data_IF_351416277585
#
_entry.id   IF_351416277585
#
_cell.length_a   1.000
_cell.length_b   1.000
_cell.length_c   1.000
_cell.angle_alpha   90.00
_cell.angle_beta   90.00
_cell.angle_gamma   90.00
#
_symmetry.space_group_name_H-M   'P 1'
#
loop_
_entity.id
_entity.type
_entity.pdbx_description
1 polymer ?
#
# COMPACT_ATOMS: atom_id res chain seq x y z
N UNK A 1 13.93 22.52 -7.64
CA UNK A 1 14.84 21.62 -7.22
C UNK A 1 14.73 20.47 -7.50
N UNK A 2 16.07 19.66 -7.57
CA UNK A 2 15.90 18.30 -8.05
C UNK A 2 15.61 17.33 -6.75
N UNK A 3 15.08 16.25 -7.06
CA UNK A 3 15.58 15.58 -5.78
C UNK A 3 16.51 14.90 -5.87
N UNK A 4 17.12 14.10 -4.80
CA UNK A 4 18.74 13.80 -4.58
C UNK A 4 18.46 12.17 -3.92
N UNK A 5 19.14 11.54 -4.74
CA UNK A 5 19.23 9.94 -5.17
C UNK A 5 20.26 9.66 -3.66
N UNK A 6 19.76 9.16 -2.73
CA UNK A 6 20.73 8.50 -1.52
C UNK A 6 21.12 7.02 -1.63
N UNK A 7 22.25 6.57 -1.66
CA UNK A 7 22.73 5.29 -1.78
C UNK A 7 23.21 4.80 -0.23
N UNK A 8 22.39 3.84 0.14
CA UNK A 8 22.09 2.88 1.42
C UNK A 8 23.76 2.31 1.84
N UNK A 9 24.38 2.08 0.93
CA UNK A 9 26.12 1.86 1.00
C UNK A 9 27.06 2.69 1.45
N UNK A 10 26.40 3.93 1.82
CA UNK A 10 26.95 5.36 1.82
C UNK A 10 26.58 5.91 3.63
N UNK A 11 27.26 6.28 4.01
CA UNK A 11 27.13 6.54 5.29
C UNK A 11 26.84 8.17 5.49
N UNK A 12 27.59 8.70 4.82
CA UNK A 12 27.09 9.85 4.71
C UNK A 12 26.11 10.52 4.29
N UNK A 13 25.20 9.54 3.16
CA UNK A 13 23.36 9.94 2.97
C UNK A 13 22.90 9.73 4.09
N UNK A 14 22.97 8.56 5.06
CA UNK A 14 22.32 8.34 6.26
C UNK A 14 22.49 9.73 7.03
N UNK A 15 23.16 10.34 7.36
CA UNK A 15 23.22 11.74 7.81
C UNK A 15 22.95 12.32 7.47
N UNK A 16 23.42 13.01 5.76
CA UNK A 16 22.22 13.84 5.19
C UNK A 16 20.45 13.68 4.78
N UNK A 17 20.18 12.15 5.22
CA UNK A 17 18.55 11.76 5.25
C UNK A 17 18.20 12.55 6.42
N UNK A 18 18.93 12.16 7.86
CA UNK A 18 18.66 12.68 9.31
C UNK A 18 18.78 14.12 9.06
N UNK A 19 19.61 14.87 8.57
CA UNK A 19 19.67 16.64 8.37
C UNK A 19 18.40 16.83 7.42
N UNK A 20 17.73 16.22 6.59
CA UNK A 20 16.70 16.38 5.42
C UNK A 20 15.63 16.75 6.98
N UNK A 21 15.32 15.61 7.49
CA UNK A 21 13.92 15.86 8.49
C UNK A 21 14.14 16.46 9.59
N UNK A 22 15.62 17.17 9.97
CA UNK A 22 15.65 17.84 11.17
C UNK A 22 15.72 19.45 10.47
N UNK A 23 15.82 19.55 9.37
CA UNK A 23 15.80 20.69 8.56
C UNK A 23 14.28 20.86 8.42
N UNK A 24 13.10 20.40 8.69
CA UNK A 24 11.96 20.07 7.65
C UNK A 24 11.57 20.03 6.28
N UNK A 25 12.77 19.13 5.84
CA UNK A 25 12.56 18.47 4.26
C UNK A 25 11.75 16.95 4.45
N UNK A 26 11.40 17.02 3.11
CA UNK A 26 10.98 15.76 2.80
C UNK A 26 11.71 14.89 2.24
N UNK A 27 11.57 13.20 2.72
CA UNK A 27 12.25 12.26 2.71
C UNK A 27 11.39 10.94 2.02
N UNK A 28 11.54 10.47 0.86
CA UNK A 28 11.11 9.38 0.76
C UNK A 28 12.51 7.90 0.75
N UNK A 29 11.50 6.83 1.55
CA UNK A 29 12.56 5.74 1.96
C UNK A 29 11.96 4.41 1.02
N UNK A 30 12.36 3.55 1.20
CA UNK A 30 11.71 2.12 0.92
C UNK A 30 11.04 1.04 2.40
N UNK A 31 9.85 0.71 2.10
CA UNK A 31 9.65 -0.05 3.05
C UNK A 31 9.62 -1.75 2.49
N UNK A 32 9.25 -2.55 3.54
CA UNK A 32 9.10 -3.91 3.10
C UNK A 32 7.88 -4.14 1.89
N UNK A 33 6.90 -2.90 2.37
CA UNK A 33 5.70 -3.13 1.32
C UNK A 33 5.26 -2.00 0.17
N UNK A 34 6.35 -0.68 0.24
CA UNK A 34 5.99 0.65 -1.13
C UNK A 34 6.59 1.26 -0.31
N UNK A 35 7.34 2.45 -1.27
CA UNK A 35 8.10 3.16 -0.53
C UNK A 35 7.20 4.22 0.12
N UNK A 36 7.58 4.64 0.98
CA UNK A 36 6.88 5.85 1.99
C UNK A 36 7.80 7.45 1.58
N UNK A 37 6.94 8.31 1.87
CA UNK A 37 7.54 9.69 2.37
C UNK A 37 7.02 10.36 3.80
N UNK A 38 7.92 10.82 4.15
CA UNK A 38 7.99 10.80 5.28
C UNK A 38 8.58 12.35 6.11
N UNK A 39 7.79 13.45 6.87
CA UNK A 39 8.99 14.09 7.36
C UNK A 39 8.71 14.24 8.81
N UNK A 40 9.78 15.30 9.78
CA UNK A 40 9.61 15.29 11.16
C UNK A 40 7.80 15.47 11.57
N UNK A 41 7.20 14.61 13.00
CA UNK A 41 6.39 15.16 13.16
C UNK A 41 5.90 16.26 14.32
N UNK A 42 6.91 17.00 14.02
CA UNK A 42 7.18 18.03 14.91
C UNK A 42 6.94 19.16 13.92
N UNK A 43 7.82 19.18 12.58
CA UNK A 43 7.46 20.51 11.70
C UNK A 43 6.16 20.13 11.34
N UNK A 44 5.21 20.96 11.56
CA UNK A 44 3.75 20.88 10.78
C UNK A 44 4.18 21.48 9.56
N UNK A 45 5.15 22.81 9.17
CA UNK A 45 5.08 22.98 8.09
C UNK A 45 5.09 21.29 6.79
N UNK A 46 6.14 20.92 7.06
CA UNK A 46 6.70 19.66 6.56
C UNK A 46 5.39 18.95 6.40
N UNK A 47 4.84 18.31 7.51
CA UNK A 47 3.49 17.58 7.61
C UNK A 47 2.78 18.15 6.46
N UNK A 48 1.94 19.23 6.68
CA UNK A 48 1.04 20.32 5.83
C UNK A 48 1.60 19.91 4.16
N UNK A 49 2.75 20.06 4.08
CA UNK A 49 4.03 19.81 2.95
C UNK A 49 3.51 18.77 2.11
N UNK A 50 3.83 17.51 2.81
CA UNK A 50 3.70 15.62 2.48
C UNK A 50 1.84 16.14 1.90
N UNK A 51 0.93 16.64 2.54
CA UNK A 51 -0.30 16.58 1.96
C UNK A 51 -0.48 17.31 0.41
N UNK A 52 0.11 18.18 0.79
CA UNK A 52 0.07 19.46 -0.69
C UNK A 52 0.90 18.67 -1.96
N UNK A 53 1.73 17.82 -1.76
CA UNK A 53 2.91 17.13 -2.74
C UNK A 53 2.20 15.99 -3.11
N UNK A 54 1.02 15.34 -2.29
CA UNK A 54 0.26 14.17 -2.29
C UNK A 54 -0.97 14.83 -3.59
N UNK A 55 -1.25 15.69 -2.96
CA UNK A 55 -2.61 15.92 -3.80
C UNK A 55 -3.56 15.44 -2.49
N UNK A 56 -3.59 15.27 -0.85
CA UNK A 56 -4.29 14.38 -0.27
C UNK A 56 -4.92 15.39 0.36
N UNK A 57 -6.61 14.93 0.69
CA UNK A 57 -7.68 15.20 1.73
C UNK A 57 -6.57 15.43 2.97
N UNK A 58 -6.83 16.70 3.69
CA UNK A 58 -6.15 16.86 4.81
C UNK A 58 -7.54 15.93 5.82
N UNK A 59 -8.48 15.54 5.72
CA UNK A 59 -8.86 14.70 6.78
C UNK A 59 -8.57 13.47 6.88
N UNK A 60 -7.54 13.15 6.26
CA UNK A 60 -7.14 11.56 6.08
C UNK A 60 -5.66 11.31 6.59
N UNK A 61 -5.80 10.63 8.12
CA UNK A 61 -4.59 11.09 8.56
C UNK A 61 -3.44 10.47 8.17
N UNK A 62 -2.05 10.79 8.52
CA UNK A 62 -0.73 10.10 8.73
C UNK A 62 -0.79 9.20 9.80
N UNK A 63 0.29 8.42 9.43
CA UNK A 63 0.87 7.31 10.66
C UNK A 63 2.24 7.78 11.20
N UNK A 64 2.56 7.32 12.07
CA UNK A 64 4.01 7.41 13.28
C UNK A 64 4.71 6.43 12.37
N UNK A 65 5.69 6.44 11.89
CA UNK A 65 6.41 5.37 11.32
C UNK A 65 7.74 5.18 12.41
N UNK A 66 8.29 4.04 12.59
CA UNK A 66 9.33 4.10 14.09
C UNK A 66 10.22 2.90 14.07
N UNK A 67 10.93 3.11 14.92
CA UNK A 67 12.15 2.00 14.77
C UNK A 67 11.27 0.77 15.86
N UNK A 68 10.40 1.22 16.56
CA UNK A 68 10.15 -0.03 17.90
C UNK A 68 8.86 0.78 18.48
N UNK A 69 8.15 -0.58 18.74
CA UNK A 69 6.71 0.04 19.68
C UNK A 69 7.20 0.40 20.79
N UNK A 70 8.03 0.70 21.23
CA UNK A 70 8.52 1.11 22.49
C UNK A 70 9.04 2.30 22.27
N UNK A 71 9.58 2.87 21.07
CA UNK A 71 9.41 4.52 20.55
C UNK A 71 8.15 4.97 20.62
N UNK A 72 7.22 3.81 20.33
CA UNK A 72 5.57 4.99 20.44
C UNK A 72 4.89 5.42 21.69
N UNK A 73 5.74 4.58 22.25
CA UNK A 73 4.92 4.55 23.85
C UNK A 73 4.20 5.78 25.04
N UNK A 74 5.23 7.05 24.31
CA UNK A 74 4.87 8.15 24.78
C UNK A 74 3.80 8.92 24.17
N UNK A 75 3.36 8.33 22.65
CA UNK A 75 2.83 8.67 21.62
C UNK A 75 1.47 8.05 21.63
N UNK A 76 1.39 6.84 22.49
CA UNK A 76 -0.29 6.27 22.08
C UNK A 76 -0.38 6.05 23.62
N UNK A 77 -1.99 5.70 24.02
CA UNK A 77 -3.06 4.84 25.46
C UNK A 77 -3.68 4.24 24.96
N UNK A 78 -3.33 3.50 26.34
CA UNK A 78 -4.68 2.24 26.55
C UNK A 78 -4.70 0.90 25.66
N UNK A 79 -3.33 0.84 25.95
CA UNK A 79 -2.38 -0.23 24.83
C UNK A 79 -2.88 -1.35 25.19
N UNK A 80 -3.60 -2.33 25.01
CA UNK A 80 -3.61 -3.46 25.17
C UNK A 80 -2.97 -4.61 25.39
N UNK A 81 -2.77 -5.88 26.13
CA UNK A 81 -1.36 -6.45 26.15
C UNK A 81 -1.68 -7.38 24.53
N UNK A 82 -2.65 -7.95 23.90
CA UNK A 82 -2.68 -8.38 22.53
C UNK A 82 -1.61 -7.39 21.71
N UNK A 83 -1.25 -6.41 21.97
CA UNK A 83 -0.61 -5.74 21.00
C UNK A 83 0.95 -5.81 21.50
N UNK A 84 1.42 -6.41 22.25
CA UNK A 84 2.42 -7.22 22.57
C UNK A 84 2.97 -8.15 21.92
N UNK A 85 1.55 -9.62 22.13
CA UNK A 85 1.78 -10.34 21.22
C UNK A 85 1.82 -9.84 19.80
N UNK A 86 1.09 -9.12 18.96
CA UNK A 86 1.57 -8.52 17.80
C UNK A 86 2.53 -8.09 17.17
N UNK A 87 3.07 -7.36 18.16
CA UNK A 87 5.04 -6.91 18.14
C UNK A 87 6.06 -8.05 17.80
N UNK A 88 5.49 -9.09 18.98
CA UNK A 88 6.27 -9.96 18.78
C UNK A 88 6.73 -10.85 17.77
N UNK A 89 5.36 -11.00 16.85
CA UNK A 89 5.00 -12.00 15.57
C UNK A 89 4.88 -11.39 14.40
N UNK A 90 4.90 -10.00 14.82
CA UNK A 90 4.19 -9.30 13.04
C UNK A 90 5.47 -8.07 13.05
N UNK A 91 5.92 -7.54 14.07
CA UNK A 91 6.73 -6.33 13.79
C UNK A 91 8.57 -6.49 14.61
N UNK A 92 9.55 -6.03 13.24
CA UNK A 92 9.46 -4.84 12.70
C UNK A 92 8.72 -5.72 11.10
N UNK A 93 7.49 -5.00 11.04
CA UNK A 93 7.01 -6.17 9.60
C UNK A 93 5.59 -5.26 8.90
N UNK A 94 4.51 -5.73 8.22
CA UNK A 94 3.71 -5.31 7.41
C UNK A 94 2.76 -5.17 8.22
N UNK A 95 2.17 -4.73 9.08
CA UNK A 95 1.22 -4.20 10.29
C UNK A 95 1.14 -2.70 10.57
N UNK A 96 0.16 -2.34 10.31
CA UNK A 96 -0.08 -0.62 11.43
C UNK A 96 -1.01 -1.13 12.23
N UNK A 97 -0.77 -0.59 13.37
CA UNK A 97 -1.82 -0.82 14.49
C UNK A 97 -2.24 0.90 14.84
N UNK A 98 -3.86 0.62 14.84
CA UNK A 98 -3.86 1.85 15.48
C UNK A 98 -4.48 2.35 17.22
N UNK A 99 -3.91 3.22 17.61
CA UNK A 99 -4.21 3.09 19.23
C UNK A 99 -5.00 4.89 19.06
N UNK A 100 -4.97 4.77 20.56
CA UNK A 100 -5.42 6.19 21.30
C UNK A 100 -3.94 7.19 21.33
N UNK A 101 -4.22 8.35 21.05
CA UNK A 101 -2.89 9.08 20.86
C UNK A 101 -3.01 9.77 22.37
N UNK A 102 -1.85 9.94 22.26
CA UNK A 102 -1.53 11.39 23.67
C UNK A 102 -1.68 12.29 23.15
N UNK A 103 -1.30 13.21 23.85
CA UNK A 103 -1.32 15.18 23.15
C UNK A 103 0.16 15.37 22.99
N UNK A 104 0.78 14.23 22.96
CA UNK A 104 1.67 15.20 22.22
C UNK A 104 2.36 14.40 20.81
N UNK A 105 0.73 13.81 20.56
CA UNK A 105 0.37 13.63 18.52
C UNK A 105 -0.37 15.06 17.98
N UNK A 106 0.37 15.40 17.40
CA UNK A 106 -0.17 16.71 16.87
C UNK A 106 -1.30 16.33 16.47
N UNK A 107 -2.71 17.40 16.15
CA UNK A 107 -3.77 17.27 15.66
C UNK A 107 -3.89 17.27 13.82
N UNK A 108 -2.80 17.86 13.49
CA UNK A 108 -2.59 18.07 12.33
C UNK A 108 -1.80 16.78 11.58
N UNK A 109 -1.25 15.71 12.57
CA UNK A 109 -0.93 14.48 11.79
C UNK A 109 -2.01 13.73 12.00
N UNK A 110 -3.31 13.67 12.92
CA UNK A 110 -4.07 12.60 12.88
C UNK A 110 -5.38 13.24 12.21
N UNK A 111 -5.81 14.29 11.36
CA UNK A 111 -6.89 15.01 11.00
C UNK A 111 -7.66 15.00 11.74
N UNK A 112 -7.34 16.04 13.08
CA UNK A 112 -7.92 15.71 14.55
C UNK A 112 -8.32 14.29 14.99
N UNK A 113 -8.41 13.37 14.07
CA UNK A 113 -8.76 12.19 15.11
C UNK A 113 -8.22 12.08 16.64
N UNK A 114 -8.45 11.12 17.52
CA UNK A 114 -8.26 11.02 18.72
C UNK A 114 -7.41 9.84 18.85
N UNK A 115 -7.30 8.85 17.57
CA UNK A 115 -6.19 7.61 17.05
C UNK A 115 -5.57 8.08 16.03
N UNK A 116 -4.37 7.21 16.77
CA UNK A 116 -2.57 7.33 15.35
C UNK A 116 -2.41 5.78 14.89
N UNK A 117 -2.15 5.83 13.50
CA UNK A 117 -1.59 4.74 13.23
C UNK A 117 -0.05 4.68 13.71
N UNK A 118 0.39 3.30 13.94
CA UNK A 118 2.07 3.04 14.65
C UNK A 118 2.41 1.91 13.28
N UNK A 119 3.35 2.20 12.92
CA UNK A 119 3.85 1.67 12.02
C UNK A 119 5.73 1.00 12.29
N UNK A 120 6.17 0.33 12.29
CA UNK A 120 7.21 -0.40 12.37
C UNK A 120 7.90 -0.80 10.93
N UNK A 121 8.26 -0.57 10.13
CA UNK A 121 8.77 -1.01 9.03
C UNK A 121 10.05 -1.88 9.28
N UNK A 122 9.98 -3.04 8.39
CA UNK A 122 11.16 -3.96 8.51
C UNK A 122 12.51 -4.08 7.69
N UNK A 123 12.08 -2.66 6.58
CA UNK A 123 13.24 -2.38 5.57
C UNK A 123 14.60 -1.87 6.73
N UNK A 124 15.45 -2.43 6.26
CA UNK A 124 17.14 -1.86 6.59
C UNK A 124 17.03 -0.50 7.12
N UNK A 125 17.14 -0.04 5.39
CA UNK A 125 17.21 1.46 5.36
C UNK A 125 16.21 2.11 6.35
N UNK A 126 15.28 2.27 6.43
CA UNK A 126 14.54 2.77 7.33
C UNK A 126 14.50 2.79 8.41
N UNK A 127 15.10 1.66 8.99
CA UNK A 127 15.09 1.75 10.59
C UNK A 127 16.56 2.23 10.71
N UNK A 128 17.35 2.16 9.93
CA UNK A 128 18.59 3.06 10.27
C UNK A 128 18.41 4.65 10.35
N UNK A 129 17.36 5.24 9.43
CA UNK A 129 17.13 6.22 9.30
C UNK A 129 16.32 6.75 10.62
N UNK A 130 15.48 6.19 11.48
CA UNK A 130 15.07 5.98 12.72
C UNK A 130 15.20 6.03 13.38
N UNK A 131 16.08 4.84 13.43
CA UNK A 131 17.43 4.67 14.60
C UNK A 131 18.24 6.02 15.02
N UNK A 132 19.06 6.72 13.75
CA UNK A 132 19.56 8.26 13.83
C UNK A 132 18.27 9.54 13.74
N UNK A 133 17.08 9.18 13.40
CA UNK A 133 16.51 10.73 13.88
C UNK A 133 15.73 10.50 14.92
N UNK A 134 16.73 11.49 15.70
CA UNK A 134 15.93 11.62 17.43
C UNK A 134 14.66 12.48 16.90
N UNK A 135 13.64 11.90 16.49
CA UNK A 135 12.19 12.23 16.80
C UNK A 135 11.56 11.19 16.18
N UNK A 136 10.07 11.57 15.71
CA UNK A 136 9.50 10.46 15.25
C UNK A 136 8.61 11.13 13.75
N UNK A 137 8.73 10.02 12.97
CA UNK A 137 8.44 10.21 11.16
C UNK A 137 7.58 9.99 10.75
N UNK A 138 6.37 11.07 10.98
CA UNK A 138 5.17 10.80 9.87
C UNK A 138 5.20 10.59 8.73
N UNK A 139 4.37 9.36 8.55
CA UNK A 139 4.60 9.27 6.63
C UNK A 139 3.12 8.59 6.22
N UNK A 140 3.19 8.48 5.22
CA UNK A 140 2.34 7.66 4.05
C UNK A 140 2.92 7.16 2.70
N UNK A 141 2.56 6.70 1.60
CA UNK A 141 2.75 5.90 0.89
C UNK A 141 3.53 7.05 -0.13
N UNK A 142 4.51 6.37 -1.14
CA UNK A 142 5.20 7.52 -1.80
C UNK A 142 4.46 7.43 -3.12
N UNK A 143 3.14 8.63 -3.38
CA UNK A 143 2.45 8.15 -4.33
C UNK A 143 1.87 9.46 -4.32
N UNK A 144 1.14 10.68 -5.60
CA UNK A 144 0.27 11.42 -5.53
C UNK A 144 -1.10 10.14 -5.14
N UNK A 145 -1.79 11.01 -3.97
CA UNK A 145 -3.65 10.79 -3.95
C UNK A 145 -4.39 9.68 -4.98
N UNK A 146 -4.34 8.38 -4.72
CA UNK A 146 -5.00 7.56 -5.68
C UNK A 146 -4.50 7.25 -7.14
N UNK A 147 -2.85 8.02 -7.35
CA UNK A 147 -2.21 6.88 -8.04
C UNK A 147 -2.04 5.83 -7.59
N UNK A 148 -1.45 4.51 -7.78
CA UNK A 148 -1.02 3.21 -7.54
C UNK A 148 0.49 3.84 -6.41
N UNK A 149 0.90 3.14 -5.32
CA UNK A 149 2.08 2.71 -4.53
C UNK A 149 3.23 2.85 -5.35
N UNK A 150 4.22 3.51 -5.31
CA UNK A 150 5.52 3.86 -5.65
C UNK A 150 6.23 1.82 -5.27
N UNK A 151 6.89 1.05 -6.03
CA UNK A 151 7.58 0.10 -5.39
C UNK A 151 9.02 0.22 -5.86
N UNK A 152 9.15 1.15 -6.80
CA UNK A 152 10.98 1.06 -7.01
C UNK A 152 10.86 3.03 -6.96
N UNK A 153 12.48 3.05 -7.14
CA UNK A 153 12.77 4.65 -7.55
C UNK A 153 12.35 5.47 -8.64
N UNK A 154 12.26 4.61 -9.58
CA UNK A 154 11.68 5.28 -10.96
C UNK A 154 10.95 5.84 -10.84
N UNK A 155 9.61 5.09 -9.99
CA UNK A 155 8.05 5.43 -10.04
C UNK A 155 8.20 6.01 -8.66
N UNK A 156 8.91 6.41 -8.06
CA UNK A 156 8.73 7.79 -6.81
C UNK A 156 9.71 8.85 -7.63
N UNK A 157 10.31 9.20 -8.64
CA UNK A 157 10.78 9.91 -9.14
C UNK A 157 9.77 10.32 -10.37
N UNK A 158 9.57 9.44 -10.91
CA UNK A 158 8.41 9.89 -11.80
C UNK A 158 6.65 10.41 -11.21
N UNK A 159 6.56 10.40 -9.89
CA UNK A 159 5.82 10.76 -9.38
C UNK A 159 6.01 11.97 -8.61
N UNK A 160 7.34 12.32 -8.11
CA UNK A 160 7.66 13.11 -6.58
C UNK A 160 9.08 13.81 -7.05
N UNK A 161 9.46 14.01 -8.39
CA UNK A 161 10.60 14.70 -8.45
C UNK A 161 10.87 16.04 -8.36
N UNK A 162 11.95 16.41 -8.18
CA UNK A 162 11.31 17.92 -7.55
C UNK A 162 10.41 18.74 -6.86
N UNK A 163 9.77 17.63 -6.04
CA UNK A 163 8.52 18.43 -4.79
C UNK A 163 9.37 17.75 -3.89
N UNK A 164 10.58 16.37 -3.56
CA UNK A 164 10.99 16.03 -2.31
C UNK A 164 12.41 16.21 -2.43
N UNK A 165 12.98 16.37 -1.13
CA UNK A 165 14.45 16.66 -0.74
C UNK A 165 15.11 15.26 -1.33
N UNK A 166 15.15 14.31 -0.82
CA UNK A 166 15.44 13.14 -1.15
C UNK A 166 14.97 11.57 -1.58
N UNK A 167 15.43 10.72 -1.93
CA UNK A 167 14.63 9.26 -2.42
C UNK A 167 16.36 8.10 -1.83
N UNK A 168 16.17 7.77 -0.79
CA UNK A 168 17.04 6.57 -1.06
C UNK A 168 17.01 5.21 -1.95
N UNK A 169 17.83 5.06 -2.84
CA UNK A 169 17.36 4.29 -3.70
C UNK A 169 18.03 2.78 -3.21
N UNK A 170 17.09 1.49 -3.58
CA UNK A 170 16.95 0.39 -3.13
C UNK A 170 16.30 -0.52 -4.08
N UNK A 171 17.50 -1.32 -4.42
CA UNK A 171 17.03 -2.75 -4.93
C UNK A 171 16.58 -4.27 -4.06
N UNK A 172 16.19 -3.97 -3.09
CA UNK A 172 15.55 -4.78 -2.51
C UNK A 172 13.97 -5.06 -2.73
N UNK A 173 13.26 -6.24 -2.55
CA UNK A 173 12.22 -6.55 -2.91
C UNK A 173 11.23 -5.88 -2.44
N UNK A 174 10.22 -5.24 -2.93
CA UNK A 174 8.97 -4.59 -2.26
C UNK A 174 7.87 -5.46 -2.74
N UNK A 175 7.22 -6.01 -1.87
CA UNK A 175 5.70 -6.84 -2.14
C UNK A 175 4.63 -6.44 -2.47
N UNK A 176 4.67 -4.70 -2.60
CA UNK A 176 3.89 -4.22 -3.63
C UNK A 176 2.02 -4.39 -2.89
N UNK A 177 2.24 -5.38 -1.65
CA UNK A 177 0.88 -5.13 -0.71
C UNK A 177 1.09 -4.65 0.34
N UNK A 178 0.34 -3.44 0.33
CA UNK A 178 0.32 -2.54 1.70
C UNK A 178 -0.09 -3.41 2.63
N UNK A 179 0.65 -2.67 3.97
CA UNK A 179 0.20 -3.48 4.96
C UNK A 179 -0.80 -3.57 5.53
N UNK A 180 -1.12 -4.63 6.47
CA UNK A 180 -2.83 -4.40 7.43
C UNK A 180 -2.94 -3.11 7.88
N UNK A 181 -4.15 -2.89 8.25
CA UNK A 181 -4.07 -1.91 9.09
C UNK A 181 -5.36 -2.39 10.42
N UNK A 182 -4.68 -2.30 11.55
CA UNK A 182 -5.43 -3.05 12.70
C UNK A 182 -6.25 -2.08 13.90
N UNK A 183 -7.00 -1.94 14.05
CA UNK A 183 -7.66 -0.91 15.42
C UNK A 183 -7.72 -1.72 16.35
N UNK A 184 -6.71 -1.44 17.51
CA UNK A 184 -7.05 -2.16 18.37
C UNK A 184 -7.82 -1.46 19.50
N UNK A 185 -8.08 0.18 18.70
CA UNK A 185 -9.28 0.91 19.86
C UNK A 185 -10.82 0.23 20.01
N UNK A 186 -11.52 -1.00 19.55
CA UNK A 186 -12.38 -1.40 19.03
C UNK A 186 -12.60 -2.56 20.04
N UNK A 187 -13.50 -2.98 20.34
CA UNK A 187 -13.43 -4.48 20.49
C UNK A 187 -15.29 -5.09 19.77
N UNK A 188 -15.24 -5.98 19.19
CA UNK A 188 -13.64 -6.87 18.43
C UNK A 188 -12.82 -5.66 17.93
N UNK A 189 -11.75 -6.26 17.65
CA UNK A 189 -10.67 -5.39 16.38
C UNK A 189 -11.51 -5.67 15.44
N UNK A 190 -10.68 -4.31 14.82
CA UNK A 190 -11.21 -4.74 13.53
C UNK A 190 -10.24 -4.38 12.40
N UNK A 191 -9.72 -4.98 11.11
CA UNK A 191 -9.00 -4.83 10.21
C UNK A 191 -9.43 -3.65 9.04
N UNK A 192 -9.05 -2.64 9.02
CA UNK A 192 -9.69 -1.19 8.43
C UNK A 192 -9.19 -1.45 6.96
N UNK A 193 -7.88 -2.24 7.09
CA UNK A 193 -7.26 -2.34 5.63
C UNK A 193 -6.73 -4.00 5.55
N UNK A 194 -7.25 -4.34 4.89
CA UNK A 194 -6.42 -5.55 4.24
C UNK A 194 -5.44 -5.55 3.76
N UNK A 195 -3.83 -6.03 4.23
CA UNK A 195 -2.46 -6.79 3.77
C UNK A 195 -1.87 -7.91 3.70
N UNK A 196 -0.83 -8.03 4.17
CA UNK A 196 -0.43 -9.09 4.39
C UNK A 196 -0.68 -10.06 5.13
N UNK A 197 -0.64 -9.12 6.24
CA UNK A 197 -1.18 -10.02 7.53
C UNK A 197 -2.86 -10.51 7.62
N UNK A 198 -3.35 -11.39 7.65
CA UNK A 198 -4.72 -11.85 7.34
C UNK A 198 -5.82 -11.37 8.43
N UNK A 199 -6.72 -10.98 8.57
CA UNK A 199 -7.87 -10.77 10.08
C UNK A 199 -7.79 -12.38 10.49
N UNK A 200 -7.93 -13.35 9.58
CA UNK A 200 -7.44 -14.75 10.28
C UNK A 200 -6.10 -14.94 10.74
N UNK A 201 -5.05 -14.60 9.97
CA UNK A 201 -3.79 -14.52 10.85
C UNK A 201 -3.90 -14.34 12.34
N UNK A 202 -4.71 -12.91 12.45
CA UNK A 202 -4.55 -12.01 13.56
C UNK A 202 -5.56 -12.94 14.71
N UNK A 203 -6.86 -13.37 14.41
CA UNK A 203 -7.75 -13.64 14.93
C UNK A 203 -6.94 -15.52 15.62
N UNK A 204 -6.36 -16.24 15.01
CA UNK A 204 -5.92 -17.55 15.04
C UNK A 204 -4.49 -17.27 16.66
N UNK A 205 -3.92 -15.81 15.81
CA UNK A 205 -2.87 -15.94 16.99
C UNK A 205 -2.80 -15.33 18.61
N UNK A 206 -4.25 -14.30 18.44
CA UNK A 206 -4.65 -13.95 19.48
C UNK A 206 -6.02 -14.73 20.25
N UNK A 207 -6.58 -15.78 19.45
CA UNK A 207 -7.68 -16.49 19.88
C UNK A 207 -8.54 -15.45 19.95
N UNK A 208 -8.58 -14.35 19.55
CA UNK A 208 -10.02 -13.69 19.23
C UNK A 208 -10.65 -13.18 18.21
N UNK A 209 -11.97 -13.02 18.37
CA UNK A 209 -12.83 -12.48 17.21
C UNK A 209 -12.04 -11.16 16.28
N UNK A 210 -11.62 -11.15 15.18
CA UNK A 210 -11.20 -10.18 14.38
C UNK A 210 -12.24 -9.52 13.47
N UNK A 211 -12.72 -8.82 12.99
CA UNK A 211 -13.99 -8.40 12.19
C UNK A 211 -13.14 -7.35 11.14
N UNK A 212 -13.69 -7.82 10.14
CA UNK A 212 -13.18 -6.73 8.78
C UNK A 212 -13.81 -5.78 9.27
N UNK A 213 -13.59 -4.67 8.73
CA UNK A 213 -14.50 -3.41 8.54
C UNK A 213 -15.25 -3.36 7.35
N UNK A 214 -16.74 -3.36 7.34
CA UNK A 214 -17.75 -3.05 6.56
C UNK A 214 -17.42 -1.74 5.42
N UNK A 215 -16.84 -0.96 6.17
CA UNK A 215 -16.59 0.53 5.78
C UNK A 215 -15.47 0.17 5.03
N UNK A 216 -15.16 -0.65 4.07
CA UNK A 216 -14.25 -1.13 3.13
C UNK A 216 -13.75 0.33 2.22
N UNK A 217 -14.56 1.65 2.66
CA UNK A 217 -13.79 2.78 1.65
C UNK A 217 -13.16 3.46 1.96
N UNK A 218 -11.90 2.88 1.86
CA UNK A 218 -10.76 3.32 1.17
C UNK A 218 -10.50 3.04 -0.25
N UNK A 219 -11.95 2.59 -0.32
CA UNK A 219 -12.22 2.63 -2.43
C UNK A 219 -12.76 3.77 -3.03
N UNK A 220 -13.17 4.60 -1.82
CA UNK A 220 -14.08 5.58 -2.83
C UNK A 220 -13.36 6.73 -3.34
N UNK A 221 -11.97 6.25 -2.93
CA UNK A 221 -11.35 8.13 -3.57
C UNK A 221 -10.52 7.58 -4.43
N UNK A 222 -10.03 5.89 -4.82
CA UNK A 222 -9.46 5.24 -5.73
C UNK A 222 -10.12 4.76 -7.08
N UNK A 223 -11.47 4.75 -7.18
CA UNK A 223 -11.74 4.66 -8.35
C UNK A 223 -11.92 5.70 -9.40
N UNK A 224 -11.19 6.83 -9.68
CA UNK A 224 -11.62 7.85 -10.45
C UNK A 224 -9.75 8.11 -10.84
N UNK A 225 -9.14 7.30 -11.20
CA UNK A 225 -7.62 7.66 -11.13
C UNK A 225 -6.66 6.95 -12.43
N UNK A 226 -7.28 5.60 -12.42
CA UNK A 226 -6.92 5.33 -13.90
C UNK A 226 -8.20 5.82 -14.89
N UNK A 227 -7.62 5.52 -16.10
CA UNK A 227 -8.33 6.05 -17.62
C UNK A 227 -8.92 5.23 -18.28
N UNK A 228 -8.57 3.83 -17.40
CA UNK A 228 -9.15 2.39 -17.91
C UNK A 228 -10.19 1.98 -16.88
N UNK A 229 -11.09 1.49 -17.69
CA UNK A 229 -12.03 0.80 -17.28
C UNK A 229 -11.98 -1.02 -16.50
N UNK A 230 -11.31 -1.22 -15.49
CA UNK A 230 -10.46 -2.41 -14.79
C UNK A 230 -11.88 -3.32 -14.77
N UNK A 231 -12.15 -4.22 -15.14
CA UNK A 231 -13.21 -5.46 -14.77
C UNK A 231 -12.47 -6.96 -14.46
N UNK A 232 -12.88 -6.70 -12.74
CA UNK A 232 -12.49 -8.04 -12.02
C UNK A 232 -13.50 -9.32 -12.13
N UNK A 233 -13.35 -10.39 -12.47
CA UNK A 233 -14.01 -11.34 -12.69
C UNK A 233 -13.99 -12.30 -11.56
N UNK A 234 -14.56 -13.14 -10.56
CA UNK A 234 -14.35 -13.73 -9.60
C UNK A 234 -15.51 -14.89 -9.12
N UNK A 235 -15.30 -16.05 -8.79
CA UNK A 235 -15.92 -16.76 -8.77
C UNK A 235 -15.07 -18.45 -8.93
N UNK A 236 -15.26 -19.44 -9.18
CA UNK A 236 -14.61 -20.66 -9.83
C UNK A 236 -13.80 -20.58 -11.21
N UNK A 237 -13.07 -21.17 -10.97
CA UNK A 237 -12.15 -20.81 -11.78
C UNK A 237 -11.97 -21.05 -13.28
N UNK A 238 -12.91 -21.98 -13.41
CA UNK A 238 -13.54 -22.20 -14.74
C UNK A 238 -14.61 -21.46 -15.47
N UNK A 239 -15.91 -21.16 -14.62
CA UNK A 239 -16.53 -20.08 -14.76
C UNK A 239 -16.39 -18.30 -15.05
N UNK A 240 -14.91 -18.10 -14.20
CA UNK A 240 -14.74 -16.84 -14.32
C UNK A 240 -13.44 -16.68 -15.57
N UNK A 241 -12.75 -17.83 -16.16
CA UNK A 241 -12.36 -18.57 -17.29
C UNK A 241 -13.22 -18.10 -18.82
N UNK A 242 -14.56 -18.93 -18.61
CA UNK A 242 -15.74 -18.37 -19.56
C UNK A 242 -15.76 -17.11 -19.67
N UNK A 243 -16.03 -16.69 -18.47
CA UNK A 243 -16.56 -14.67 -18.56
C UNK A 243 -16.32 -14.38 -19.01
N UNK A 244 -14.77 -13.91 -18.64
CA UNK A 244 -13.30 -13.29 -18.98
C UNK A 244 -13.36 -13.49 -20.92
N UNK A 245 -13.30 -14.59 -21.65
CA UNK A 245 -13.66 -14.80 -22.54
C UNK A 245 -15.27 -14.24 -23.61
N UNK A 246 -15.95 -14.36 -22.87
CA UNK A 246 -17.27 -13.33 -23.17
C UNK A 246 -17.65 -12.25 -23.53
N UNK A 247 -16.67 -11.44 -22.44
CA UNK A 247 -16.39 -10.49 -21.87
C UNK A 247 -15.27 -9.93 -22.79
N UNK A 248 -14.75 -10.68 -23.47
CA UNK A 248 -13.34 -9.88 -24.10
C UNK A 248 -13.77 -9.76 -25.60
N UNK A 249 -14.48 -11.27 -26.26
CA UNK A 249 -15.35 -11.10 -27.33
C UNK A 249 -16.14 -10.14 -27.67
N UNK A 250 -17.02 -9.55 -26.35
CA UNK A 250 -18.13 -8.38 -26.41
C UNK A 250 -17.19 -6.94 -26.86
N UNK A 251 -16.37 -6.44 -25.61
CA UNK A 251 -15.82 -5.44 -25.45
C UNK A 251 -15.02 -5.25 -26.92
N UNK A 252 -14.02 -6.01 -27.50
CA UNK A 252 -13.07 -6.28 -28.54
C UNK A 252 -13.56 -5.33 -29.51
N UNK A 253 -14.97 -6.17 -29.50
CA UNK A 253 -16.08 -5.34 -31.29
C UNK A 253 -16.16 -3.65 -30.58
N UNK A 254 -16.93 -3.21 -29.40
CA UNK A 254 -17.47 -1.98 -29.00
C UNK A 254 -15.76 -1.12 -29.15
N UNK A 255 -14.40 -1.52 -28.22
CA UNK A 255 -13.50 -0.85 -28.20
C UNK A 255 -12.77 -0.92 -29.02
N UNK A 256 -12.78 -1.71 -30.38
CA UNK A 256 -11.76 -1.37 -31.47
C UNK A 256 -10.55 -2.20 -30.93
N UNK A 257 -10.20 -3.06 -30.73
CA UNK A 257 -9.74 -3.99 -30.06
C UNK A 257 -8.86 -3.35 -29.04
N UNK A 258 -9.10 -2.29 -28.05
CA UNK A 258 -8.67 -1.26 -27.30
C UNK A 258 -8.98 -1.91 -25.63
N UNK A 259 -8.85 -3.52 -25.49
CA UNK A 259 -8.99 -4.13 -24.59
C UNK A 259 -7.90 -5.25 -24.29
N UNK A 260 -7.27 -5.15 -23.00
CA UNK A 260 -6.23 -5.62 -22.10
C UNK A 260 -6.81 -6.64 -21.18
N UNK A 261 -6.23 -7.92 -21.15
CA UNK A 261 -6.91 -9.17 -20.48
C UNK A 261 -5.82 -9.65 -19.36
N UNK A 262 -5.82 -9.69 -17.82
CA UNK A 262 -5.03 -9.97 -16.76
C UNK A 262 -5.21 -11.55 -16.58
N UNK A 263 -4.17 -12.78 -17.14
CA UNK A 263 -4.98 -13.71 -16.25
C UNK A 263 -3.86 -14.04 -15.26
N UNK A 264 -3.90 -15.17 -14.44
CA UNK A 264 -2.84 -15.84 -13.73
C UNK A 264 -2.13 -16.95 -14.67
N UNK A 265 -1.01 -17.12 -14.55
CA UNK A 265 0.02 -18.17 -15.03
C UNK A 265 -1.16 -19.44 -15.18
N UNK A 266 -0.73 -19.98 -16.60
CA UNK A 266 -1.50 -21.37 -17.31
C UNK A 266 -3.13 -20.90 -17.68
N UNK A 267 -3.59 -19.83 -17.42
CA UNK A 267 -4.96 -19.05 -17.70
C UNK A 267 -5.10 -18.84 -19.71
N UNK A 268 -4.03 -18.71 -19.94
CA UNK A 268 -3.97 -18.46 -21.15
C UNK A 268 -4.88 -19.85 -21.83
N UNK A 269 -3.98 -20.43 -21.90
CA UNK A 269 -4.26 -22.39 -22.72
C UNK A 269 -5.91 -22.51 -22.78
N UNK A 270 -6.58 -22.32 -21.60
CA UNK A 270 -8.43 -22.06 -21.56
C UNK A 270 -9.18 -21.26 -22.18
N UNK A 271 -8.41 -20.35 -21.95
CA UNK A 271 -8.94 -18.70 -22.58
C UNK A 271 -8.69 -18.69 -23.97
N UNK A 272 -7.91 -19.26 -24.82
CA UNK A 272 -7.24 -18.78 -26.00
C UNK A 272 -7.25 -17.34 -26.58
N UNK A 273 -6.93 -16.19 -25.32
CA UNK A 273 -6.34 -14.96 -25.49
C UNK A 273 -5.60 -15.13 -25.76
N UNK A 274 -4.52 -14.40 -26.50
CA UNK A 274 -3.33 -13.74 -26.61
C UNK A 274 -2.88 -12.68 -26.71
N UNK A 275 -3.85 -12.56 -27.57
CA UNK A 275 -3.49 -10.89 -28.22
C UNK A 275 -3.72 -9.63 -27.18
N UNK A 276 -2.80 -8.80 -26.21
CA UNK A 276 -2.66 -7.73 -25.12
C UNK A 276 -3.18 -8.58 -24.12
N UNK A 277 -2.52 -9.93 -23.87
CA UNK A 277 -2.74 -10.40 -22.33
C UNK A 277 -1.44 -10.43 -22.01
N UNK A 278 -1.91 -10.14 -20.64
CA UNK A 278 0.06 -10.14 -19.44
C UNK A 278 -0.71 -11.19 -18.58
N UNK A 279 0.40 -11.22 -17.63
CA UNK A 279 0.21 -12.03 -16.31
C UNK A 279 0.60 -11.47 -15.20
N UNK A 280 -0.50 -12.27 -14.21
CA UNK A 280 -0.18 -11.66 -12.74
C UNK A 280 0.83 -12.39 -12.20
N UNK A 281 1.20 -13.63 -12.44
CA UNK A 281 2.08 -14.68 -12.10
C UNK A 281 1.20 -15.56 -11.93
N UNK A 282 1.83 -16.89 -11.21
CA UNK A 282 1.20 -17.94 -10.37
C UNK A 282 0.69 -17.76 -9.07
N UNK A 283 -0.28 -18.45 -9.14
CA UNK A 283 -1.41 -18.12 -8.03
C UNK A 283 -0.69 -19.13 -6.46
N UNK A 284 0.83 -19.19 -6.66
CA UNK A 284 1.08 -19.97 -5.32
C UNK A 284 2.31 -18.60 -5.09
N UNK A 285 2.48 -17.63 -5.68
CA UNK A 285 3.14 -16.83 -5.06
C UNK A 285 2.87 -15.06 -5.35
N UNK A 286 1.59 -15.11 -4.57
CA UNK A 286 0.48 -14.18 -4.40
C UNK A 286 1.22 -12.90 -4.10
N UNK A 287 2.51 -13.26 -3.20
CA UNK A 287 2.95 -11.76 -2.45
C UNK A 287 3.54 -10.80 -3.91
N UNK A 288 3.54 -11.45 -5.25
CA UNK A 288 4.19 -10.75 -6.60
C UNK A 288 3.08 -10.49 -7.10
N UNK A 289 1.94 -11.11 -7.24
CA UNK A 289 0.65 -11.24 -8.00
C UNK A 289 0.11 -9.38 -7.77
N UNK A 290 0.31 -8.53 -6.69
CA UNK A 290 -0.13 -7.19 -6.65
C UNK A 290 0.60 -6.52 -7.48
N UNK A 291 2.26 -6.75 -7.15
CA UNK A 291 3.11 -5.85 -7.73
C UNK A 291 2.89 -6.09 -9.63
N UNK A 292 2.96 -7.51 -9.63
CA UNK A 292 2.48 -7.02 -11.16
C UNK A 292 1.10 -6.66 -11.83
N UNK A 293 0.02 -7.15 -10.64
CA UNK A 293 -0.69 -6.33 -11.17
C UNK A 293 -0.88 -4.66 -11.44
N UNK A 294 0.01 -3.74 -10.55
CA UNK A 294 -0.03 -2.77 -10.85
C UNK A 294 1.05 -2.61 -12.37
N UNK A 295 2.31 -3.23 -12.33
CA UNK A 295 2.92 -2.90 -13.71
C UNK A 295 2.16 -3.38 -14.70
N UNK A 296 1.24 -4.52 -14.85
CA UNK A 296 0.89 -4.50 -16.17
C UNK A 296 -0.33 -3.64 -16.34
N UNK A 297 -1.20 -2.91 -15.24
CA UNK A 297 -1.95 -2.03 -15.22
C UNK A 297 -1.62 -0.75 -15.66
N UNK A 298 -0.32 -0.41 -15.71
CA UNK A 298 0.60 0.53 -16.09
C UNK A 298 1.42 0.33 -17.53
N UNK A 299 1.23 -0.91 -17.74
CA UNK A 299 1.57 -0.93 -19.17
C UNK A 299 0.14 -0.81 -20.05
N UNK A 300 -0.90 -1.65 -19.63
CA UNK A 300 -2.62 -1.29 -20.46
C UNK A 300 -2.50 0.58 -20.84
N UNK A 301 -2.03 1.05 -19.85
CA UNK A 301 -2.13 2.98 -19.88
C UNK A 301 -1.76 3.70 -20.75
N UNK A 302 -0.19 2.82 -20.83
CA UNK A 302 1.31 3.29 -21.76
C UNK A 302 0.81 2.49 -23.17
N UNK A 303 0.12 1.43 -23.53
CA UNK A 303 -0.64 1.25 -24.53
C UNK A 303 -1.91 1.63 -25.42
N UNK A 304 -2.42 2.62 -23.79
CA UNK A 304 -3.73 2.99 -24.70
C UNK A 304 -5.00 2.64 -24.65
N UNK A 305 -5.12 1.12 -23.49
CA UNK A 305 -6.43 0.29 -23.62
C UNK A 305 -7.77 1.20 -22.97
N UNK A 306 -8.85 1.00 -23.56
CA UNK A 306 -9.81 1.14 -22.47
C UNK A 306 -10.19 0.37 -21.30
N UNK A 307 -10.51 -0.79 -22.09
CA UNK A 307 -10.58 -1.58 -20.50
C UNK A 307 -9.74 -2.51 -20.42
N UNK A 308 -10.01 -3.09 -19.14
CA UNK A 308 -8.86 -4.23 -18.71
C UNK A 308 -10.04 -5.03 -18.09
N UNK A 309 -9.53 -6.05 -18.74
CA UNK A 309 -10.54 -7.72 -17.48
C UNK A 309 -9.41 -8.67 -17.19
N UNK A 310 -9.78 -8.57 -15.66
CA UNK A 310 -9.16 -9.30 -14.90
C UNK A 310 -9.54 -10.69 -14.19
N UNK A 311 -8.25 -11.74 -14.40
CA UNK A 311 -8.84 -12.79 -13.73
C UNK A 311 -8.64 -12.92 -11.92
N UNK A 312 -9.96 -12.96 -11.02
CA UNK A 312 -9.86 -12.97 -9.85
C UNK A 312 -9.53 -14.39 -9.63
N UNK A 313 -8.26 -15.01 -8.28
CA UNK A 313 -8.60 -15.80 -7.72
C UNK A 313 -8.92 -15.61 -6.97
N UNK A 314 -8.78 -17.35 -6.00
CA UNK A 314 -9.51 -17.42 -4.83
C UNK A 314 -9.47 -16.71 -3.66
N UNK A 315 -10.21 -15.98 -3.12
CA UNK A 315 -10.28 -15.65 -1.89
C UNK A 315 -9.76 -16.64 -0.52
N UNK A 316 -9.35 -17.56 -0.69
CA UNK A 316 -8.91 -18.41 0.63
C UNK A 316 -7.30 -17.65 0.96
N UNK A 317 -7.49 -18.03 2.16
CA UNK A 317 -5.90 -17.50 3.25
C UNK A 317 -5.19 -15.92 2.35
N UNK A 318 -4.24 -16.13 1.94
CA UNK A 318 -3.77 -14.61 1.59
C UNK A 318 -3.65 -14.19 0.11
N UNK A 319 -4.92 -15.13 -0.54
CA UNK A 319 -6.16 -14.55 -1.78
C UNK A 319 -6.58 -13.49 -1.33
N UNK A 320 -7.56 -13.85 -0.32
CA UNK A 320 -8.68 -12.36 -0.14
C UNK A 320 -7.61 -11.10 0.19
N UNK A 321 -6.63 -10.92 0.50
CA UNK A 321 -5.88 -9.63 0.31
C UNK A 321 -5.04 -9.04 -0.48
N UNK A 322 -5.06 -10.32 -1.33
CA UNK A 322 -4.49 -10.07 -3.02
C UNK A 322 -5.69 -9.45 -3.68
N UNK A 323 -7.17 -9.92 -3.55
CA UNK A 323 -8.11 -9.53 -4.27
C UNK A 323 -8.74 -8.50 -3.87
N UNK A 324 -8.83 -8.17 -2.47
CA UNK A 324 -9.09 -7.04 -1.64
C UNK A 324 -8.89 -5.88 -2.75
N UNK A 325 -7.32 -6.09 -3.07
CA UNK A 325 -6.51 -4.81 -3.38
C UNK A 325 -6.67 -4.88 -4.58
N UNK A 326 -6.85 -5.90 -5.39
CA UNK A 326 -6.86 -5.59 -7.10
C UNK A 326 -8.78 -5.00 -7.10
N UNK A 327 -9.49 -5.65 -6.40
CA UNK A 327 -10.90 -5.16 -6.62
C UNK A 327 -11.14 -3.78 -5.82
N UNK A 328 -10.50 -2.94 -4.99
CA UNK A 328 -10.00 -1.88 -4.40
C UNK A 328 -10.04 -1.19 -5.66
N UNK A 329 -9.46 -0.97 -7.05
CA UNK A 329 -9.53 -0.57 -8.25
C UNK A 329 -10.04 -0.64 -9.08
N UNK A 330 -10.75 -2.03 -9.08
CA UNK A 330 -12.16 -1.67 -10.15
C UNK A 330 -12.71 -1.11 -10.37
N UNK A 331 -13.06 -0.98 -11.52
CA UNK A 331 -14.80 0.05 -11.73
C UNK A 331 -15.83 -0.95 -11.73
N UNK A 332 -15.60 -1.97 -11.82
CA UNK A 332 -16.40 -3.13 -11.70
C UNK A 332 -15.97 -4.53 -11.17
N UNK A 333 -16.88 -5.34 -10.56
CA UNK A 333 -16.53 -6.84 -10.10
C UNK A 333 -17.46 -7.90 -10.42
N UNK A 334 -17.67 -8.62 -11.10
CA UNK A 334 -18.65 -9.76 -11.70
C UNK A 334 -18.32 -11.06 -10.86
N UNK A 335 -19.00 -11.35 -10.30
CA UNK A 335 -18.84 -12.67 -9.83
C UNK A 335 -19.48 -13.60 -9.94
N UNK A 336 -19.03 -14.91 -10.40
CA UNK A 336 -19.78 -16.15 -11.48
C UNK A 336 -19.66 -17.14 -11.00
#
# INVERSE_FOLDING_TARGET
MKTEILNSQNEEDFEKAVSILKNGGILAFPTETVFGIGADMNNESAVRRIYEIKERNFSKPLSLHVASLDVAKPYIKNVPDDAYILEKNYLPGPLMMIFDKTDLVPNYVTANLHKVGIRVPSNDIFQEIANRFDGIIVATSANKSGAFPASSLEQVLKSLDGSIEAVFDNDSVITGLASTVLDLTTRPYRVIRSGFITGEDISELLEKQVLLSDDGDISGTIKQLSKLNIIVVEGTRDNVLNKIKELYEKYSKEHEDKVGVLLADGSEEKTGILKHTKFLGSVNELDHMVESFFACVRAFENEKMDIVIVEGISREDRGWAVMDRICSYASEVISV
#
